data_IF_695409774826
#
_entry.id   IF_695409774826
#
_cell.length_a   1.000
_cell.length_b   1.000
_cell.length_c   1.000
_cell.angle_alpha   90.00
_cell.angle_beta   90.00
_cell.angle_gamma   90.00
#
_symmetry.space_group_name_H-M   'P 1'
#
loop_
_entity.id
_entity.type
_entity.pdbx_description
1 polymer ?
#
# COMPACT_ATOMS: atom_id res chain seq x y z
N UNK A 1 5.98 -40.50 12.56
CA UNK A 1 6.51 -39.52 12.08
C UNK A 1 5.58 -39.79 10.96
N UNK A 2 4.82 -38.41 11.02
CA UNK A 2 4.11 -37.43 9.93
C UNK A 2 4.81 -36.79 9.00
N UNK A 3 5.70 -37.04 7.90
CA UNK A 3 6.20 -35.67 6.97
C UNK A 3 5.78 -35.05 6.48
N UNK A 4 5.52 -33.79 6.99
CA UNK A 4 4.85 -33.01 6.37
C UNK A 4 5.98 -32.70 4.95
N UNK A 5 5.15 -33.00 3.63
CA UNK A 5 5.62 -32.83 2.57
C UNK A 5 5.55 -31.30 2.28
N UNK A 6 6.80 -30.58 1.55
CA UNK A 6 6.92 -29.56 1.54
C UNK A 6 5.84 -28.78 0.23
N UNK A 7 4.73 -28.29 0.71
CA UNK A 7 4.41 -28.08 -0.62
C UNK A 7 5.20 -27.30 -1.49
N UNK A 8 4.96 -28.26 -3.18
CA UNK A 8 5.97 -27.76 -4.10
C UNK A 8 5.33 -26.69 -5.11
N UNK A 9 5.99 -26.04 -5.70
CA UNK A 9 6.35 -25.11 -5.88
C UNK A 9 5.48 -24.92 -7.40
N UNK A 10 4.94 -26.23 -8.21
CA UNK A 10 3.60 -26.44 -8.59
C UNK A 10 2.42 -26.11 -8.14
N UNK A 11 2.29 -26.83 -6.69
CA UNK A 11 1.26 -26.41 -6.23
C UNK A 11 0.55 -24.83 -5.87
N UNK A 12 1.74 -24.08 -5.51
CA UNK A 12 1.63 -22.67 -4.88
C UNK A 12 1.40 -22.05 -6.82
N UNK A 13 1.92 -22.16 -7.48
CA UNK A 13 1.29 -21.50 -8.77
C UNK A 13 -0.23 -21.83 -9.30
N UNK A 14 -0.71 -22.97 -9.14
CA UNK A 14 -1.78 -23.64 -9.34
C UNK A 14 -2.87 -22.71 -8.55
N UNK A 15 -2.74 -22.66 -7.16
CA UNK A 15 -3.55 -21.34 -5.99
C UNK A 15 -3.02 -19.90 -6.37
N UNK A 16 -2.36 -19.56 -7.16
CA UNK A 16 -2.23 -17.95 -7.73
C UNK A 16 -2.48 -18.16 -9.11
N UNK A 17 -2.62 -19.13 -9.68
CA UNK A 17 -3.59 -19.53 -11.18
C UNK A 17 -4.77 -19.11 -11.31
N UNK A 18 -5.64 -19.37 -9.97
CA UNK A 18 -7.00 -19.18 -9.54
C UNK A 18 -7.75 -17.93 -9.33
N UNK A 19 -8.86 -17.66 -10.27
CA UNK A 19 -9.98 -16.98 -10.45
C UNK A 19 -10.01 -15.61 -9.80
N UNK A 20 -9.54 -16.35 -8.82
CA UNK A 20 -10.15 -15.32 -7.22
C UNK A 20 -9.03 -14.74 -6.79
N UNK A 21 -7.69 -15.02 -7.26
CA UNK A 21 -6.11 -14.60 -6.66
C UNK A 21 -6.19 -13.28 -7.75
N UNK A 22 -6.74 -13.31 -9.28
CA UNK A 22 -6.68 -12.59 -9.64
C UNK A 22 -7.72 -10.88 -9.62
N UNK A 23 -8.89 -11.31 -9.76
CA UNK A 23 -9.96 -10.53 -9.03
C UNK A 23 -9.30 -9.58 -7.33
N UNK A 24 -9.01 -10.51 -6.55
CA UNK A 24 -7.91 -10.01 -5.59
C UNK A 24 -7.33 -8.50 -5.82
N UNK A 25 -6.26 -9.13 -6.89
CA UNK A 25 -5.01 -8.51 -7.04
C UNK A 25 -5.40 -7.24 -8.08
N UNK A 26 -6.96 -7.53 -9.07
CA UNK A 26 -6.99 -6.42 -9.48
C UNK A 26 -7.82 -5.29 -8.87
N UNK A 27 -8.79 -5.60 -7.58
CA UNK A 27 -9.19 -4.71 -6.82
C UNK A 27 -8.18 -3.84 -6.06
N UNK A 28 -7.34 -4.77 -5.76
CA UNK A 28 -5.75 -3.71 -5.60
C UNK A 28 -5.11 -3.18 -6.30
N UNK A 29 -4.80 -3.30 -6.85
CA UNK A 29 -4.63 -2.40 -8.55
C UNK A 29 -5.67 -1.30 -8.99
N UNK A 30 -6.85 -1.65 -8.76
CA UNK A 30 -7.56 -0.52 -9.47
C UNK A 30 -7.88 0.36 -7.98
N UNK A 31 -7.42 0.32 -6.87
CA UNK A 31 -7.11 1.09 -5.53
C UNK A 31 -6.08 1.83 -5.80
N UNK A 32 -4.98 0.85 -5.41
CA UNK A 32 -3.75 1.49 -5.38
C UNK A 32 -3.41 2.74 -6.51
N UNK A 33 -3.30 2.21 -8.07
CA UNK A 33 -2.93 3.22 -9.12
C UNK A 33 -3.70 4.62 -9.06
N UNK A 34 -4.90 4.53 -8.90
CA UNK A 34 -5.40 5.53 -8.94
C UNK A 34 -4.81 7.16 -7.31
N UNK A 35 -4.42 5.98 -6.49
CA UNK A 35 -3.57 6.95 -5.20
C UNK A 35 -2.44 7.00 -5.74
N UNK A 36 -1.65 6.06 -6.38
CA UNK A 36 -0.40 6.70 -6.76
C UNK A 36 -0.48 7.82 -7.91
N UNK A 37 -0.96 7.48 -8.81
CA UNK A 37 -1.36 8.69 -9.54
C UNK A 37 -1.72 10.14 -9.22
N UNK A 38 -2.71 9.96 -8.07
CA UNK A 38 -2.60 11.22 -7.30
C UNK A 38 -1.35 11.54 -6.03
N UNK A 39 -0.59 10.86 -6.02
CA UNK A 39 0.15 10.89 -5.31
C UNK A 39 1.66 11.65 -6.22
N UNK A 40 1.17 11.16 -7.61
CA UNK A 40 2.30 11.63 -8.83
C UNK A 40 1.73 13.23 -9.23
N UNK A 41 0.89 12.86 -9.36
CA UNK A 41 -0.15 14.09 -9.80
C UNK A 41 0.44 15.99 -8.68
N UNK A 42 0.43 15.66 -7.44
CA UNK A 42 0.74 16.30 -6.09
C UNK A 42 1.98 16.47 -5.92
N UNK A 43 2.60 15.58 -5.98
CA UNK A 43 4.02 15.42 -6.27
C UNK A 43 4.62 16.63 -7.27
N UNK A 44 4.37 16.29 -8.55
CA UNK A 44 4.27 17.07 -9.74
C UNK A 44 3.58 18.81 -9.30
N UNK A 45 2.75 18.85 -8.43
CA UNK A 45 2.36 19.91 -8.09
C UNK A 45 3.37 20.82 -7.35
N UNK A 46 3.35 19.96 -6.65
CA UNK A 46 4.35 20.72 -5.56
C UNK A 46 5.24 20.67 -6.11
N UNK A 47 6.51 20.47 -7.02
CA UNK A 47 7.61 20.61 -7.90
C UNK A 47 6.88 22.26 -8.51
N UNK A 48 6.11 22.25 -9.62
CA UNK A 48 5.84 23.22 -10.27
C UNK A 48 5.42 24.50 -9.35
N UNK A 49 4.66 24.75 -8.01
CA UNK A 49 4.80 25.67 -7.09
C UNK A 49 5.81 25.92 -6.29
N UNK A 50 7.14 25.08 -6.29
CA UNK A 50 8.29 25.32 -5.40
C UNK A 50 8.98 26.18 -6.35
N UNK A 51 8.69 25.87 -7.90
CA UNK A 51 9.78 26.41 -9.07
C UNK A 51 9.36 27.87 -9.28
N UNK A 52 8.03 27.72 -9.59
CA UNK A 52 7.18 28.77 -9.99
C UNK A 52 6.67 30.17 -8.92
N UNK A 53 6.38 29.27 -7.83
CA UNK A 53 5.33 30.10 -7.13
C UNK A 53 5.99 30.47 -5.59
N UNK A 54 7.30 30.55 -5.73
CA UNK A 54 8.45 30.87 -4.56
C UNK A 54 7.87 31.61 -4.01
N UNK A 55 7.12 32.89 -4.15
CA UNK A 55 6.54 33.91 -2.99
C UNK A 55 5.37 32.76 -2.28
N UNK A 56 4.22 32.13 -2.88
CA UNK A 56 3.97 31.56 -2.01
C UNK A 56 4.37 30.57 -1.32
N UNK A 57 5.40 29.40 -1.52
CA UNK A 57 6.26 28.38 -0.48
C UNK A 57 7.05 29.54 0.29
N UNK A 58 7.03 30.90 0.14
CA UNK A 58 7.84 32.08 1.40
C UNK A 58 6.81 32.36 1.86
N UNK A 59 5.29 32.17 1.97
CA UNK A 59 4.18 32.69 2.72
C UNK A 59 4.70 31.89 4.68
N UNK A 60 4.28 33.06 4.96
CA UNK A 60 4.45 32.42 6.57
C UNK A 60 3.38 32.18 7.23
N UNK A 61 2.90 31.09 8.08
CA UNK A 61 1.58 30.44 8.21
C UNK A 61 1.33 30.38 9.69
N UNK A 62 2.49 29.89 10.55
CA UNK A 62 2.98 30.57 12.02
C UNK A 62 4.42 30.29 12.50
N UNK A 63 4.81 31.47 12.97
CA UNK A 63 6.21 31.85 13.01
C UNK A 63 7.36 32.10 11.71
N UNK A 64 8.54 30.68 12.03
CA UNK A 64 9.24 30.40 10.96
C UNK A 64 8.80 29.65 9.70
N UNK A 65 7.55 29.13 10.34
CA UNK A 65 6.85 28.00 9.09
C UNK A 65 6.19 28.62 8.29
N UNK A 66 6.76 28.19 7.02
CA UNK A 66 6.03 28.31 5.60
C UNK A 66 5.55 27.26 5.08
N UNK A 67 4.38 27.71 4.25
CA UNK A 67 3.58 27.11 3.46
C UNK A 67 4.69 25.88 2.46
N UNK A 68 5.84 26.10 1.89
CA UNK A 68 6.42 25.40 1.43
C UNK A 68 7.33 24.09 2.25
N UNK A 69 7.50 24.63 3.36
CA UNK A 69 7.71 23.76 4.51
C UNK A 69 6.44 22.71 5.04
N UNK A 70 5.34 23.08 5.00
CA UNK A 70 4.06 21.98 5.27
C UNK A 70 4.29 21.59 4.51
N UNK A 71 3.95 21.88 3.07
CA UNK A 71 3.89 21.20 2.16
C UNK A 71 5.05 19.89 1.50
N UNK A 72 6.14 20.58 2.11
CA UNK A 72 7.31 19.05 1.95
C UNK A 72 6.91 18.27 3.18
N UNK A 73 6.63 18.53 4.46
CA UNK A 73 6.74 16.95 5.36
C UNK A 73 4.93 16.71 4.91
N UNK A 74 3.91 17.47 4.40
CA UNK A 74 2.77 16.45 3.72
C UNK A 74 3.15 15.82 2.46
N UNK A 75 4.29 15.91 1.82
CA UNK A 75 4.86 14.88 1.03
C UNK A 75 5.23 13.86 1.62
N UNK A 76 6.07 13.92 2.75
CA UNK A 76 6.67 12.57 3.70
C UNK A 76 5.55 11.82 4.14
N UNK A 77 4.50 12.58 4.73
CA UNK A 77 3.33 11.97 5.54
C UNK A 77 2.75 11.15 4.64
N UNK A 78 1.82 11.80 2.95
CA UNK A 78 1.77 10.86 2.22
C UNK A 78 2.21 9.47 1.78
N UNK A 79 3.86 9.52 1.53
CA UNK A 79 4.16 8.56 1.55
C UNK A 79 4.31 7.28 2.46
N UNK A 80 4.38 7.44 3.33
CA UNK A 80 3.76 6.92 4.90
C UNK A 80 2.33 6.15 4.55
N UNK A 81 1.45 7.12 4.31
CA UNK A 81 0.06 6.92 3.93
C UNK A 81 -0.33 5.99 2.98
N UNK A 82 0.30 5.79 2.35
CA UNK A 82 0.52 5.46 0.96
C UNK A 82 0.60 3.68 1.33
N UNK A 83 1.89 3.54 1.77
CA UNK A 83 2.86 2.46 2.22
C UNK A 83 1.71 2.18 3.58
N UNK A 84 1.26 2.90 4.13
CA UNK A 84 0.01 1.86 5.19
C UNK A 84 -0.56 1.70 4.39
N UNK A 85 -1.58 2.24 3.66
CA UNK A 85 -2.99 1.91 3.08
C UNK A 85 -2.26 0.58 2.02
N UNK A 86 -1.43 0.50 1.68
CA UNK A 86 -0.80 -0.75 0.74
C UNK A 86 -0.68 -1.67 2.01
N UNK A 87 -0.10 -1.89 2.88
CA UNK A 87 0.28 -2.97 4.49
C UNK A 87 -1.46 -3.17 4.64
N UNK A 88 -2.31 -2.33 4.81
CA UNK A 88 -3.20 -2.31 5.96
C UNK A 88 -4.43 -3.11 4.62
N UNK A 89 -4.07 -2.93 3.36
CA UNK A 89 -4.69 -3.35 1.81
C UNK A 89 -4.82 -5.05 1.52
N UNK A 90 -3.06 -5.14 2.05
CA UNK A 90 -3.05 -6.75 1.77
C UNK A 90 -2.81 -7.59 2.54
N UNK A 91 -3.08 -6.55 3.96
CA UNK A 91 -3.29 -7.70 5.15
C UNK A 91 -5.09 -7.95 5.24
N UNK A 92 -5.70 -7.32 4.61
CA UNK A 92 -7.36 -7.43 4.44
C UNK A 92 -7.53 -8.43 3.12
N UNK A 93 -6.55 -8.54 2.25
CA UNK A 93 -6.05 -9.31 1.17
C UNK A 93 -5.97 -10.73 1.39
N UNK A 94 -5.05 -10.44 2.43
CA UNK A 94 -4.28 -11.93 3.08
C UNK A 94 -4.71 -12.18 4.24
N UNK A 95 -5.36 -11.97 5.09
CA UNK A 95 -6.68 -12.39 6.48
C UNK A 95 -7.67 -13.52 5.69
N UNK A 96 -7.77 -13.36 4.86
CA UNK A 96 -8.70 -14.49 4.41
C UNK A 96 -8.02 -16.18 4.02
N UNK A 97 -6.36 -15.72 3.06
CA UNK A 97 -5.22 -16.58 3.69
C UNK A 97 -4.87 -17.22 5.42
N UNK A 98 -4.64 -15.97 5.82
CA UNK A 98 -4.33 -16.19 7.31
C UNK A 98 -5.64 -16.82 8.33
N UNK A 99 -7.19 -16.57 7.99
CA UNK A 99 -7.73 -17.36 8.84
C UNK A 99 -8.18 -18.64 8.81
N UNK A 100 -7.79 -18.81 7.03
CA UNK A 100 -8.21 -20.31 6.86
C UNK A 100 -6.78 -21.22 6.96
N UNK A 101 -5.54 -20.83 7.13
CA UNK A 101 -4.35 -21.67 7.95
C UNK A 101 -4.56 -21.90 9.17
N UNK A 102 -5.20 -20.70 10.36
CA UNK A 102 -5.36 -20.66 11.18
C UNK A 102 -6.43 -22.10 11.70
N UNK A 103 -7.82 -22.32 11.10
CA UNK A 103 -8.28 -23.39 11.13
C UNK A 103 -8.01 -24.90 10.98
N UNK A 104 -7.01 -24.87 9.61
CA UNK A 104 -6.61 -26.17 9.81
C UNK A 104 -5.35 -26.23 10.36
N UNK A 105 -4.66 -25.30 11.08
CA UNK A 105 -3.47 -25.60 12.52
C UNK A 105 -4.21 -26.04 13.38
N UNK A 106 -5.45 -25.24 14.17
CA UNK A 106 -6.43 -25.99 14.98
C UNK A 106 -7.03 -27.04 15.08
N UNK A 107 -7.34 -27.40 13.74
CA UNK A 107 -8.32 -28.56 13.69
C UNK A 107 -6.83 -29.89 13.46
N UNK A 108 -5.36 -29.81 13.46
CA UNK A 108 -4.85 -30.69 13.42
C UNK A 108 -4.41 -30.86 14.95
N UNK A 109 -4.79 -30.26 15.80
CA UNK A 109 -5.06 -30.25 17.27
C UNK A 109 -5.88 -31.18 18.07
N UNK A 110 -6.60 -31.71 17.54
CA UNK A 110 -7.51 -32.63 18.22
C UNK A 110 -8.10 -33.96 17.75
#
# INVERSE_FOLDING_TARGET
MSSSEPMTEADWKRVQASPEFRQLRKRLRNFVFPMTVLFLGWYLLYVVLAAYAQGFMSTKLVGNINVGLVLGLLQFVSTFLITGLYVRHANRHLDPVSDKIREDVEGVAK
#
